data_IF_580737418830
#
_entry.id   IF_580737418830
#
_cell.length_a   1.000
_cell.length_b   1.000
_cell.length_c   1.000
_cell.angle_alpha   90.00
_cell.angle_beta   90.00
_cell.angle_gamma   90.00
#
_symmetry.space_group_name_H-M   'P 1'
#
loop_
_entity.id
_entity.type
_entity.pdbx_description
1 polymer ?
#
# COMPACT_ATOMS: atom_id res chain seq x y z
N UNK A 1 -28.26 19.17 -12.50
CA UNK A 1 -28.10 18.47 -10.95
C UNK A 1 -28.22 19.41 -10.26
N UNK A 2 -29.60 19.37 -9.56
CA UNK A 2 -30.20 20.07 -8.63
C UNK A 2 -29.78 20.15 -7.64
N UNK A 3 -29.60 21.11 -6.64
CA UNK A 3 -29.28 21.37 -5.22
C UNK A 3 -29.50 20.21 -4.14
N UNK A 4 -30.78 19.70 -4.51
CA UNK A 4 -30.82 18.44 -3.38
C UNK A 4 -30.58 17.20 -3.93
N UNK A 5 -30.12 16.97 -5.34
CA UNK A 5 -29.78 15.82 -5.95
C UNK A 5 -27.84 15.67 -4.91
N UNK A 6 -27.41 17.26 -5.42
CA UNK A 6 -25.98 16.75 -4.83
C UNK A 6 -25.80 16.81 -3.36
N UNK A 7 -27.03 17.16 -2.33
CA UNK A 7 -26.78 17.02 -1.07
C UNK A 7 -27.21 15.53 -0.69
N UNK A 8 -28.28 14.59 -1.41
CA UNK A 8 -28.33 13.85 -1.51
C UNK A 8 -27.26 12.43 -1.62
N UNK A 9 -26.60 13.06 -2.61
CA UNK A 9 -25.33 12.45 -3.03
C UNK A 9 -24.26 12.51 -2.36
N UNK A 10 -23.96 13.52 -1.68
CA UNK A 10 -22.96 13.79 -0.52
C UNK A 10 -23.32 13.46 0.77
N UNK A 11 -24.89 13.28 1.45
CA UNK A 11 -25.33 12.40 2.34
C UNK A 11 -25.08 10.74 1.87
N UNK A 12 -25.20 10.19 0.54
CA UNK A 12 -25.02 8.93 0.18
C UNK A 12 -23.92 8.31 0.55
N UNK A 13 -22.81 9.49 -0.08
CA UNK A 13 -21.43 8.82 -0.09
C UNK A 13 -20.79 9.14 1.55
N UNK A 14 -21.73 10.05 2.51
CA UNK A 14 -21.13 10.02 3.44
C UNK A 14 -21.26 8.45 4.21
N UNK A 15 -22.49 8.23 4.15
CA UNK A 15 -22.87 6.77 4.03
C UNK A 15 -22.46 5.95 4.20
N UNK A 16 -21.70 5.84 2.96
CA UNK A 16 -20.95 4.59 1.90
C UNK A 16 -19.42 4.81 3.10
N UNK A 17 -18.99 5.52 3.24
CA UNK A 17 -17.71 5.95 4.09
C UNK A 17 -17.76 5.02 5.16
N UNK A 18 -19.32 5.79 6.33
CA UNK A 18 -19.27 4.90 7.99
C UNK A 18 -19.82 3.78 7.18
N UNK A 19 -20.70 2.89 6.69
CA UNK A 19 -20.63 1.34 6.43
C UNK A 19 -19.53 0.64 6.36
N UNK A 20 -18.48 1.46 4.95
CA UNK A 20 -17.31 0.38 5.03
C UNK A 20 -15.86 0.80 6.33
N UNK A 21 -16.35 1.91 6.94
CA UNK A 21 -15.18 2.06 7.71
C UNK A 21 -15.19 0.97 8.92
N UNK A 22 -16.24 0.21 9.20
CA UNK A 22 -15.52 -0.92 10.24
C UNK A 22 -15.00 -2.12 9.68
N UNK A 23 -15.51 -2.48 8.22
CA UNK A 23 -14.59 -3.28 7.69
C UNK A 23 -13.42 -2.83 7.13
N UNK A 24 -13.17 -1.79 6.70
CA UNK A 24 -11.31 -1.41 6.84
C UNK A 24 -10.71 -1.16 7.97
N UNK A 25 -11.42 -0.79 9.25
CA UNK A 25 -10.92 -0.84 10.13
C UNK A 25 -10.58 -2.48 10.60
N UNK A 26 -11.23 -3.22 10.55
CA UNK A 26 -11.22 -4.69 10.87
C UNK A 26 -9.96 -5.18 10.17
N UNK A 27 -10.49 -5.03 8.52
CA UNK A 27 -8.94 -5.36 8.15
C UNK A 27 -7.92 -4.83 8.33
N UNK A 28 -7.42 -3.46 8.73
CA UNK A 28 -6.41 -2.77 8.86
C UNK A 28 -6.06 -3.61 10.29
N UNK A 29 -6.57 -3.89 11.13
CA UNK A 29 -6.39 -4.44 12.30
C UNK A 29 -6.21 -5.67 12.38
N UNK A 30 -6.70 -6.92 11.66
CA UNK A 30 -5.95 -8.33 11.21
C UNK A 30 -4.98 -8.53 10.14
N UNK A 31 -4.32 -6.79 9.44
CA UNK A 31 -3.79 -7.47 8.48
C UNK A 31 -1.79 -7.60 8.78
N UNK A 32 -1.61 -8.53 8.28
CA UNK A 32 -0.02 -9.33 8.64
C UNK A 32 0.28 -8.01 8.71
N UNK A 33 0.92 -7.74 10.33
CA UNK A 33 2.24 -6.72 10.45
C UNK A 33 3.61 -7.19 10.24
N UNK A 34 4.13 -6.73 9.31
CA UNK A 34 5.30 -7.07 9.21
C UNK A 34 6.97 -7.43 9.85
N UNK A 35 7.13 -8.31 10.32
CA UNK A 35 8.11 -8.26 11.21
C UNK A 35 9.34 -7.99 10.80
N UNK A 36 9.85 -8.30 11.91
CA UNK A 36 11.82 -8.36 12.14
C UNK A 36 12.10 -9.22 10.67
N UNK A 37 11.21 -10.65 10.71
CA UNK A 37 11.83 -11.47 10.26
C UNK A 37 11.43 -11.28 8.50
N UNK A 38 10.27 -10.70 8.27
CA UNK A 38 9.66 -10.21 7.01
C UNK A 38 10.73 -9.51 6.40
N UNK A 39 11.10 -8.40 7.24
CA UNK A 39 12.42 -7.29 6.76
C UNK A 39 13.55 -8.25 6.16
N UNK A 40 14.21 -9.03 7.72
CA UNK A 40 15.36 -9.82 7.10
C UNK A 40 15.08 -10.32 6.08
N UNK A 41 14.22 -11.45 5.76
CA UNK A 41 14.11 -11.75 4.13
C UNK A 41 13.73 -11.30 3.28
N UNK A 42 13.59 -9.80 2.85
CA UNK A 42 13.54 -9.07 1.95
C UNK A 42 15.04 -8.57 1.95
N UNK A 43 15.91 -8.84 2.75
CA UNK A 43 16.87 -7.61 2.94
C UNK A 43 17.85 -8.59 1.44
N UNK A 44 17.97 -10.22 1.48
CA UNK A 44 18.69 -10.67 0.49
C UNK A 44 18.65 -10.58 -0.93
N UNK A 45 16.79 -10.68 -1.26
CA UNK A 45 16.96 -10.10 -2.84
C UNK A 45 16.96 -8.59 -2.70
N UNK A 46 17.07 -8.04 -2.32
CA UNK A 46 17.38 -6.55 -2.10
C UNK A 46 19.02 -6.44 -2.54
N UNK A 47 19.54 -6.97 -1.46
CA UNK A 47 20.92 -6.94 -2.01
C UNK A 47 21.52 -7.48 -2.52
N UNK A 48 21.37 -8.67 -3.41
CA UNK A 48 20.91 -9.08 -4.69
C UNK A 48 20.89 -8.17 -6.12
N UNK A 49 19.50 -7.71 -5.83
CA UNK A 49 19.70 -6.09 -7.22
C UNK A 49 20.50 -5.10 -6.99
N UNK A 50 20.76 -5.43 -5.57
CA UNK A 50 22.42 -4.18 -5.60
C UNK A 50 23.65 -4.39 -6.25
N UNK A 51 23.91 -5.43 -5.75
CA UNK A 51 25.12 -6.23 -6.11
C UNK A 51 25.29 -6.70 -7.75
N UNK A 52 24.46 -6.87 -8.14
CA UNK A 52 23.70 -6.95 -9.62
C UNK A 52 23.58 -5.72 -10.74
N UNK A 53 23.34 -4.45 -10.29
CA UNK A 53 23.47 -3.28 -11.04
C UNK A 53 24.85 -2.79 -10.39
N UNK A 54 25.65 -3.15 -9.80
CA UNK A 54 27.00 -2.45 -9.21
C UNK A 54 27.73 -3.23 -10.20
N UNK A 55 27.86 -4.86 -10.40
CA UNK A 55 28.23 -5.50 -11.46
C UNK A 55 27.77 -5.05 -13.01
N UNK A 56 26.88 -4.36 -13.05
CA UNK A 56 26.42 -3.96 -14.68
C UNK A 56 27.28 -2.59 -14.64
N UNK A 57 27.61 -1.35 -13.84
CA UNK A 57 28.30 -0.45 -14.03
C UNK A 57 29.62 -0.59 -13.97
N UNK A 58 30.27 -1.46 -13.61
CA UNK A 58 31.73 -2.16 -13.98
C UNK A 58 32.14 -2.59 -15.03
N UNK A 59 30.98 -3.45 -15.41
CA UNK A 59 31.06 -3.73 -17.29
C UNK A 59 31.02 -2.12 -18.00
N UNK A 60 29.98 -1.41 -17.88
CA UNK A 60 29.72 -0.66 -18.44
C UNK A 60 30.77 0.53 -18.24
N UNK A 61 31.62 0.67 -17.38
CA UNK A 61 32.99 1.78 -17.16
C UNK A 61 34.18 1.14 -17.98
N UNK A 62 34.00 -0.27 -17.50
CA UNK A 62 35.72 -1.61 -18.17
C UNK A 62 35.85 -0.95 -19.70
#
# INVERSE_FOLDING_TARGET
>A
MEIWEQILLGAAAILILLWFLPGTKKAVEDSPKGTREDWLGAIKPVLMVIAFVIFLILIARG
#
